data_IF_463266190720
#
_entry.id   IF_463266190720
#
_cell.length_a   1.000
_cell.length_b   1.000
_cell.length_c   1.000
_cell.angle_alpha   90.00
_cell.angle_beta   90.00
_cell.angle_gamma   90.00
#
_symmetry.space_group_name_H-M   'P 1'
#
loop_
_entity.id
_entity.type
_entity.pdbx_description
1 polymer ?
#
# COMPACT_ATOMS: atom_id res chain seq x y z
N UNK A 1 11.47 17.83 -17.64
CA UNK A 1 11.63 17.31 -16.42
C UNK A 1 9.73 16.71 -15.97
N UNK A 2 9.01 15.45 -15.78
CA UNK A 2 8.14 15.46 -15.37
C UNK A 2 7.73 16.08 -14.34
N UNK A 3 5.96 16.78 -14.36
CA UNK A 3 5.85 17.50 -13.11
C UNK A 3 5.12 17.09 -12.48
N UNK A 4 5.11 16.75 -11.43
CA UNK A 4 3.97 16.34 -10.20
C UNK A 4 2.57 16.25 -10.83
N UNK A 5 1.79 15.52 -10.97
CA UNK A 5 0.37 15.17 -10.77
C UNK A 5 -0.55 15.80 -9.58
N UNK A 6 -0.02 15.20 -8.35
CA UNK A 6 -0.58 14.96 -7.54
C UNK A 6 -0.30 16.18 -6.10
N UNK A 7 0.09 16.74 -6.79
CA UNK A 7 1.17 18.17 -5.86
C UNK A 7 0.70 19.35 -6.54
N UNK A 8 0.37 20.46 -6.58
CA UNK A 8 0.43 21.82 -7.23
C UNK A 8 1.46 23.10 -7.03
N UNK A 9 1.54 23.91 -7.85
CA UNK A 9 2.36 24.72 -7.68
C UNK A 9 3.60 25.37 -6.70
N UNK A 10 2.31 25.50 -5.70
CA UNK A 10 2.56 25.75 -4.18
C UNK A 10 3.29 24.68 -3.26
N UNK A 11 3.19 23.79 -3.72
CA UNK A 11 3.67 22.60 -2.98
C UNK A 11 2.38 21.61 -2.35
N UNK A 12 1.49 21.96 -2.30
CA UNK A 12 0.41 21.68 -1.82
C UNK A 12 -0.47 20.53 -2.38
N UNK A 13 -0.91 19.44 -1.94
CA UNK A 13 -1.51 17.98 -2.21
C UNK A 13 -3.22 18.67 -2.52
N UNK A 14 -3.41 18.06 -3.66
CA UNK A 14 -4.45 18.33 -4.78
C UNK A 14 -4.63 16.76 -5.18
N UNK A 15 -6.09 16.62 -5.22
CA UNK A 15 -6.72 15.49 -6.18
C UNK A 15 -6.48 15.41 -7.60
N UNK A 16 -6.03 14.85 -8.74
CA UNK A 16 -6.08 14.74 -10.11
C UNK A 16 -7.38 14.86 -10.66
N UNK A 17 -7.81 15.64 -11.22
CA UNK A 17 -9.41 15.81 -12.21
C UNK A 17 -8.82 14.47 -13.22
N UNK A 18 -9.72 13.88 -13.29
CA UNK A 18 -9.76 12.42 -14.42
C UNK A 18 -10.98 12.53 -15.24
N UNK A 19 -12.28 13.32 -14.68
CA UNK A 19 -13.38 13.46 -15.43
C UNK A 19 -13.40 13.64 -17.08
N UNK A 20 -12.15 13.86 -17.83
CA UNK A 20 -12.15 13.48 -19.18
C UNK A 20 -12.01 11.82 -19.70
N UNK A 21 -11.02 11.48 -18.90
CA UNK A 21 -10.56 10.16 -19.25
C UNK A 21 -11.62 9.08 -19.75
N UNK A 22 -11.30 8.34 -20.60
CA UNK A 22 -12.57 7.43 -21.16
C UNK A 22 -12.22 6.16 -20.23
N UNK A 23 -13.25 5.77 -19.48
CA UNK A 23 -13.37 4.43 -18.75
C UNK A 23 -12.54 3.38 -19.53
N UNK A 24 -11.50 2.32 -18.80
CA UNK A 24 -10.67 1.08 -19.20
C UNK A 24 -10.79 0.17 -18.39
N UNK A 25 -11.24 -0.84 -18.48
CA UNK A 25 -10.79 -2.24 -17.84
C UNK A 25 -8.91 -2.02 -17.31
N UNK A 26 -9.00 -1.59 -15.90
CA UNK A 26 -7.67 -1.59 -15.37
C UNK A 26 -7.56 -2.23 -13.97
N UNK A 27 -6.58 -3.35 -13.81
CA UNK A 27 -6.48 -4.09 -13.24
C UNK A 27 -4.59 -4.41 -12.71
N UNK A 28 -4.45 -3.95 -11.09
CA UNK A 28 -3.18 -4.18 -10.58
C UNK A 28 -2.96 -5.06 -9.65
N UNK A 29 -1.81 -5.39 -9.26
CA UNK A 29 -1.64 -6.39 -8.47
C UNK A 29 -0.29 -6.12 -7.52
N UNK A 30 -0.43 -6.02 -6.37
CA UNK A 30 0.52 -5.30 -5.05
C UNK A 30 0.95 -6.32 -4.66
N UNK A 31 2.23 -6.67 -3.75
CA UNK A 31 2.99 -7.67 -2.72
C UNK A 31 3.43 -6.69 -1.97
N UNK A 32 3.50 -7.26 -0.74
CA UNK A 32 4.47 -6.88 0.74
C UNK A 32 5.03 -7.38 1.25
N UNK A 33 6.20 -7.31 1.60
CA UNK A 33 7.15 -8.98 2.54
C UNK A 33 7.28 -8.11 4.04
N UNK A 34 7.04 -9.12 5.03
CA UNK A 34 7.30 -8.69 6.37
C UNK A 34 8.26 -8.98 6.76
N UNK A 35 9.29 -8.54 7.28
CA UNK A 35 10.61 -8.85 7.53
C UNK A 35 10.53 -8.81 9.72
N UNK A 36 10.58 -10.16 9.91
CA UNK A 36 10.51 -10.63 11.57
C UNK A 36 11.57 -11.44 12.01
N UNK A 37 12.37 -11.68 13.01
CA UNK A 37 13.03 -12.20 14.05
C UNK A 37 12.07 -13.73 13.26
N UNK A 38 12.93 -14.90 13.51
CA UNK A 38 12.72 -16.03 13.20
C UNK A 38 11.66 -16.97 14.88
N UNK A 39 12.17 -16.09 15.75
CA UNK A 39 11.23 -16.46 17.05
C UNK A 39 10.02 -15.77 16.70
N UNK A 40 9.61 -14.83 16.07
CA UNK A 40 8.21 -14.55 16.11
C UNK A 40 7.70 -14.89 14.68
N UNK A 41 7.85 -15.62 13.90
CA UNK A 41 7.43 -16.50 12.81
C UNK A 41 6.92 -17.65 13.80
N UNK A 42 8.08 -18.51 14.19
CA UNK A 42 7.69 -19.62 15.91
C UNK A 42 6.53 -19.10 16.21
N UNK A 43 6.12 -17.74 16.44
CA UNK A 43 5.17 -17.70 17.87
C UNK A 43 3.81 -17.19 16.67
N UNK A 44 3.91 -16.97 15.82
CA UNK A 44 2.73 -16.87 14.42
C UNK A 44 2.01 -18.53 14.35
N UNK A 45 3.28 -19.19 13.62
CA UNK A 45 3.09 -19.98 13.25
C UNK A 45 2.30 -21.08 14.46
N UNK A 46 2.73 -21.31 15.50
CA UNK A 46 2.07 -21.73 16.67
C UNK A 46 1.19 -21.36 17.40
N UNK A 47 0.52 -20.24 16.78
CA UNK A 47 -0.97 -19.47 17.72
C UNK A 47 -0.32 -19.22 18.82
N UNK A 48 1.05 -18.61 19.34
CA UNK A 48 1.61 -18.28 20.86
C UNK A 48 1.24 -16.83 20.84
N UNK A 49 1.07 -15.80 19.93
CA UNK A 49 1.06 -14.86 19.73
C UNK A 49 0.03 -14.02 21.11
N UNK A 50 0.41 -13.12 21.97
CA UNK A 50 -0.30 -12.35 23.05
C UNK A 50 -1.50 -11.21 22.61
N UNK A 51 -1.56 -10.83 20.90
CA UNK A 51 -2.65 -10.68 20.03
C UNK A 51 -4.18 -11.30 19.36
N UNK A 52 -3.60 -13.01 20.12
CA UNK A 52 -4.25 -14.10 19.14
C UNK A 52 -4.00 -14.32 17.80
N UNK A 53 -5.01 -14.33 17.04
CA UNK A 53 -4.43 -14.47 15.52
C UNK A 53 -4.48 -13.23 14.75
N UNK A 54 -2.87 -13.45 13.91
CA UNK A 54 -2.19 -12.13 13.34
C UNK A 54 -2.25 -12.65 11.86
N UNK A 55 -2.83 -13.54 11.66
CA UNK A 55 -3.14 -13.54 9.91
C UNK A 55 -4.30 -13.74 9.61
#
# INVERSE_FOLDING_TARGET
MPSFTHIDEKGCVRMVDVTEKEPTNRTAVAQGIVYMKPATFKMIKNRKVKKGNVI
#
